data_IF_371703549261
#
_entry.id   IF_371703549261
#
_cell.length_a   1.000
_cell.length_b   1.000
_cell.length_c   1.000
_cell.angle_alpha   90.00
_cell.angle_beta   90.00
_cell.angle_gamma   90.00
#
_symmetry.space_group_name_H-M   'P 1'
#
loop_
_entity.id
_entity.type
_entity.pdbx_description
1 polymer ?
#
# COMPACT_ATOMS: atom_id res chain seq x y z
N UNK A 1 -16.35 -20.69 -21.86
CA UNK A 1 -16.60 -21.41 -20.91
C UNK A 1 -15.63 -21.33 -19.56
N UNK A 2 -15.03 -20.49 -19.20
CA UNK A 2 -14.19 -20.02 -17.88
C UNK A 2 -14.51 -18.77 -17.34
N UNK A 3 -15.13 -18.21 -16.61
CA UNK A 3 -15.02 -17.12 -16.25
C UNK A 3 -16.47 -17.00 -15.05
N UNK A 4 -15.93 -18.32 -14.01
CA UNK A 4 -17.36 -18.23 -13.24
C UNK A 4 -16.63 -18.84 -11.88
N UNK A 5 -15.12 -18.94 -11.47
CA UNK A 5 -14.31 -19.26 -10.45
C UNK A 5 -13.78 -18.31 -9.71
N UNK A 6 -13.53 -16.74 -10.20
CA UNK A 6 -13.08 -15.48 -9.14
C UNK A 6 -14.33 -15.08 -8.54
N UNK A 7 -15.89 -15.46 -8.23
CA UNK A 7 -16.60 -14.56 -7.47
C UNK A 7 -16.70 -16.34 -6.42
N UNK A 8 -16.08 -15.99 -5.30
CA UNK A 8 -16.46 -15.77 -3.80
C UNK A 8 -14.91 -15.49 -2.89
N UNK A 9 -15.75 -14.86 -1.71
CA UNK A 9 -14.90 -14.84 -1.00
C UNK A 9 -14.15 -13.20 -0.85
N UNK A 10 -14.66 -12.39 -0.58
CA UNK A 10 -13.74 -11.06 -0.57
C UNK A 10 -13.07 -11.11 0.71
N UNK A 11 -12.42 -10.56 1.06
CA UNK A 11 -10.88 -10.62 2.51
C UNK A 11 -12.00 -9.45 3.40
N UNK A 12 -11.97 -10.20 4.68
CA UNK A 12 -12.03 -9.97 6.10
C UNK A 12 -11.46 -8.02 6.67
N UNK A 13 -10.17 -7.58 5.64
CA UNK A 13 -9.26 -6.53 6.34
C UNK A 13 -9.65 -5.54 5.03
N UNK A 14 -10.70 -5.70 4.51
CA UNK A 14 -11.16 -4.94 3.79
C UNK A 14 -12.32 -3.34 4.34
N UNK A 15 -13.13 -4.58 5.03
CA UNK A 15 -14.09 -3.42 6.12
C UNK A 15 -13.89 -3.04 7.45
N UNK A 16 -12.73 -2.64 7.75
CA UNK A 16 -12.86 -2.06 9.31
C UNK A 16 -11.90 -0.68 9.42
N UNK A 17 -12.22 0.07 8.20
CA UNK A 17 -12.25 1.35 8.52
C UNK A 17 -13.23 2.61 8.33
N UNK A 18 -13.39 2.54 9.77
CA UNK A 18 -14.84 3.40 10.05
C UNK A 18 -15.05 4.92 9.61
N UNK A 19 -16.14 5.00 9.77
CA UNK A 19 -16.52 6.42 9.17
C UNK A 19 -16.68 7.29 9.66
N UNK A 20 -16.26 8.55 8.99
CA UNK A 20 -16.63 9.85 8.90
C UNK A 20 -17.46 10.82 8.54
N UNK A 21 -18.12 10.80 9.03
CA UNK A 21 -19.24 11.95 8.48
C UNK A 21 -18.83 12.90 7.61
N UNK A 22 -19.26 13.21 6.72
CA UNK A 22 -19.16 14.55 6.47
C UNK A 22 -20.70 15.15 6.12
N UNK A 23 -20.48 16.35 6.93
CA UNK A 23 -21.69 17.83 6.94
C UNK A 23 -21.53 18.12 5.61
N UNK A 24 -22.80 17.92 5.42
CA UNK A 24 -23.41 18.69 3.71
C UNK A 24 -23.75 20.22 4.04
N UNK A 25 -22.82 21.23 4.04
CA UNK A 25 -23.41 22.80 3.88
C UNK A 25 -23.88 23.25 2.44
N UNK A 26 -25.69 23.22 2.94
CA UNK A 26 -26.22 23.89 1.49
C UNK A 26 -26.28 25.09 1.38
N UNK A 27 -26.27 25.37 0.05
CA UNK A 27 -25.83 27.06 -0.69
C UNK A 27 -27.67 27.82 -0.57
N UNK A 28 -27.58 29.10 -0.29
CA UNK A 28 -28.40 30.25 -0.10
C UNK A 28 -27.77 31.44 -0.99
N UNK A 29 -28.70 32.21 -1.38
CA UNK A 29 -28.82 32.32 -3.20
C UNK A 29 -28.55 33.57 -3.38
N UNK A 30 -28.44 33.43 -5.23
CA UNK A 30 -28.57 34.46 -6.14
C UNK A 30 -28.97 36.23 -5.77
N UNK A 31 -28.12 37.13 -6.09
CA UNK A 31 -27.86 38.33 -6.64
C UNK A 31 -28.89 39.54 -6.84
N UNK A 32 -29.74 40.46 -6.98
CA UNK A 32 -30.01 41.19 -6.94
C UNK A 32 -29.10 42.51 -6.90
N UNK A 33 -28.96 43.60 -8.31
CA UNK A 33 -28.48 44.90 -8.30
C UNK A 33 -29.55 45.19 -8.37
N UNK A 34 -29.46 46.67 -7.26
CA UNK A 34 -29.78 48.26 -7.48
C UNK A 34 -28.76 48.81 -6.99
N UNK A 35 -28.73 49.97 -8.01
CA UNK A 35 -28.01 51.30 -8.07
C UNK A 35 -27.88 52.34 -6.90
N UNK A 36 -26.29 52.66 -7.08
CA UNK A 36 -25.56 53.74 -6.76
C UNK A 36 -26.23 55.08 -5.88
N UNK A 37 -25.66 55.05 -4.40
CA UNK A 37 -25.33 56.75 -4.00
C UNK A 37 -24.05 56.54 -3.41
N UNK A 38 -23.42 57.82 -3.72
CA UNK A 38 -22.17 57.83 -3.33
C UNK A 38 -22.01 58.01 -1.55
N UNK A 39 -21.84 57.52 -0.67
CA UNK A 39 -21.16 58.03 0.54
C UNK A 39 -19.79 58.51 1.02
N UNK A 40 -19.67 59.23 0.88
CA UNK A 40 -18.01 59.43 1.69
C UNK A 40 -17.94 58.97 3.11
N UNK A 41 -16.96 57.88 2.85
CA UNK A 41 -16.40 57.48 4.52
C UNK A 41 -15.66 56.89 4.26
N UNK A 42 -14.68 57.80 5.21
CA UNK A 42 -13.28 57.86 5.94
C UNK A 42 -12.64 56.75 5.59
N UNK A 43 -11.24 56.76 5.22
CA UNK A 43 -10.21 55.61 5.59
C UNK A 43 -10.17 54.77 6.49
N UNK A 44 -10.89 53.86 6.86
CA UNK A 44 -10.09 53.16 7.58
C UNK A 44 -8.76 52.74 7.17
N UNK A 45 -7.30 52.43 7.43
CA UNK A 45 -6.20 52.07 7.22
C UNK A 45 -6.41 50.71 8.02
N UNK A 46 -7.22 50.07 7.05
CA UNK A 46 -6.92 48.39 7.32
C UNK A 46 -5.35 48.24 7.49
N UNK A 47 -5.01 48.08 9.09
CA UNK A 47 -3.82 47.30 9.28
C UNK A 47 -3.89 45.84 8.68
N UNK A 48 -4.69 45.17 8.11
CA UNK A 48 -4.50 43.56 7.83
C UNK A 48 -3.32 43.50 7.29
N UNK A 49 -2.47 43.28 8.57
CA UNK A 49 -0.58 42.45 8.26
C UNK A 49 -1.29 41.34 7.05
N UNK A 50 -1.00 42.12 5.88
CA UNK A 50 -0.50 41.18 4.80
C UNK A 50 1.04 40.12 5.49
N UNK A 51 0.78 39.61 6.28
CA UNK A 51 1.41 38.42 6.78
C UNK A 51 0.69 37.22 5.75
N UNK A 52 1.25 37.57 4.37
CA UNK A 52 1.15 37.16 3.14
C UNK A 52 0.90 35.82 3.50
N UNK A 53 -0.34 35.16 2.61
CA UNK A 53 -0.67 33.75 2.62
C UNK A 53 0.45 32.92 2.39
N UNK A 54 1.66 33.26 1.76
CA UNK A 54 2.56 32.43 1.95
C UNK A 54 3.20 31.78 3.07
N UNK A 55 3.27 32.99 4.40
CA UNK A 55 4.06 32.72 5.18
C UNK A 55 2.97 31.94 6.19
N UNK A 56 1.27 31.76 6.04
CA UNK A 56 0.16 31.33 6.64
C UNK A 56 0.55 29.62 5.73
N UNK A 57 0.48 29.29 4.30
CA UNK A 57 0.84 28.17 3.79
C UNK A 57 2.52 27.67 4.26
N UNK A 58 3.35 28.23 4.68
CA UNK A 58 4.57 27.50 5.20
C UNK A 58 4.43 27.29 6.52
N UNK A 59 3.20 27.60 7.38
CA UNK A 59 3.21 26.87 8.91
C UNK A 59 2.52 25.71 8.60
N UNK A 60 1.53 25.78 7.54
CA UNK A 60 0.29 24.63 7.18
C UNK A 60 1.16 23.35 6.38
N UNK A 61 2.39 23.99 5.85
CA UNK A 61 3.46 22.95 5.16
C UNK A 61 4.52 22.78 5.98
N UNK A 62 3.73 21.27 7.08
CA UNK A 62 4.82 20.84 7.87
C UNK A 62 5.96 20.10 6.67
N UNK A 63 7.24 20.01 7.01
CA UNK A 63 8.74 19.09 6.50
C UNK A 63 7.63 17.83 6.23
N UNK A 64 7.33 17.08 5.34
CA UNK A 64 7.46 15.70 5.84
C UNK A 64 8.49 15.08 6.56
N UNK A 65 8.56 14.68 7.25
CA UNK A 65 9.48 14.18 7.78
C UNK A 65 10.04 12.65 6.40
N UNK A 66 11.47 13.11 6.52
CA UNK A 66 11.90 12.40 5.12
C UNK A 66 11.18 10.56 5.04
N UNK A 67 11.63 9.87 4.43
CA UNK A 67 11.32 8.66 4.18
C UNK A 67 12.58 7.73 5.37
N UNK A 68 12.04 6.96 6.05
CA UNK A 68 10.95 5.70 6.18
C UNK A 68 9.67 6.70 5.83
N UNK A 69 8.67 6.84 5.44
CA UNK A 69 7.35 7.40 5.97
C UNK A 69 6.85 6.00 6.97
N UNK A 70 6.06 6.96 8.04
CA UNK A 70 5.02 6.05 8.42
C UNK A 70 3.33 5.58 7.84
N UNK A 71 3.62 5.88 6.84
CA UNK A 71 2.15 5.37 5.78
C UNK A 71 2.58 4.76 4.48
N UNK A 72 1.86 4.55 3.72
CA UNK A 72 2.02 3.49 2.54
C UNK A 72 1.69 4.95 1.22
N UNK A 73 3.06 4.97 0.52
CA UNK A 73 2.73 5.69 -0.51
C UNK A 73 1.69 4.59 -1.31
N UNK A 74 1.07 5.98 -2.32
CA UNK A 74 0.16 5.57 -3.34
C UNK A 74 0.22 5.70 -4.54
N UNK A 75 0.10 4.88 -5.44
CA UNK A 75 0.15 5.09 -7.11
C UNK A 75 0.21 6.17 -7.58
N UNK A 76 0.88 6.55 -8.46
CA UNK A 76 0.97 8.40 -8.95
C UNK A 76 2.56 9.03 -7.63
N UNK A 77 2.91 8.26 -6.88
CA UNK A 77 4.40 8.72 -6.50
C UNK A 77 5.54 7.69 -7.00
N UNK A 78 6.28 8.27 -7.85
CA UNK A 78 7.30 7.69 -8.24
C UNK A 78 7.88 6.86 -7.64
N UNK A 79 8.31 6.70 -6.48
CA UNK A 79 9.09 5.87 -6.11
C UNK A 79 8.49 4.52 -6.18
N UNK A 80 7.50 4.08 -6.50
CA UNK A 80 6.72 3.12 -6.56
C UNK A 80 6.86 2.56 -8.48
N UNK A 81 7.59 3.24 -9.20
CA UNK A 81 7.92 3.14 -10.60
C UNK A 81 9.48 3.06 -10.69
N UNK A 82 10.15 3.34 -9.27
CA UNK A 82 11.54 3.19 -9.91
C UNK A 82 11.97 1.61 -9.62
N UNK A 83 13.30 1.28 -9.93
CA UNK A 83 14.16 0.06 -9.46
C UNK A 83 14.57 0.24 -8.43
N UNK A 84 14.34 -0.22 -7.03
CA UNK A 84 15.10 -0.27 -5.86
C UNK A 84 16.18 -0.68 -5.82
N UNK A 85 17.07 -0.09 -5.25
CA UNK A 85 18.69 -0.66 -5.06
C UNK A 85 18.79 -1.66 -4.38
N UNK A 86 19.66 -2.24 -4.53
CA UNK A 86 20.83 -3.07 -3.70
C UNK A 86 20.91 -2.73 -2.39
N UNK A 87 20.78 -3.15 -1.18
CA UNK A 87 21.60 -2.57 -0.14
C UNK A 87 23.34 -3.31 0.39
N UNK A 88 24.13 -2.57 0.41
CA UNK A 88 25.41 -3.44 0.39
C UNK A 88 25.23 -4.11 2.01
N UNK A 89 25.85 -5.25 1.64
CA UNK A 89 26.22 -5.98 2.53
C UNK A 89 26.43 -6.04 3.84
N UNK A 90 27.36 -5.06 4.48
CA UNK A 90 27.92 -4.42 5.33
C UNK A 90 27.31 -3.40 5.90
N UNK A 91 26.38 -2.91 5.53
CA UNK A 91 25.11 -1.88 5.90
C UNK A 91 23.76 -2.38 6.75
N UNK A 92 23.49 -3.52 6.12
CA UNK A 92 22.38 -4.41 7.05
C UNK A 92 22.15 -4.23 8.15
N UNK A 93 23.23 -4.33 8.81
CA UNK A 93 23.11 -3.91 10.83
C UNK A 93 23.18 -2.42 10.83
N UNK A 94 23.75 -1.33 9.89
CA UNK A 94 23.27 -0.19 10.26
C UNK A 94 22.18 0.56 10.72
N UNK A 95 22.36 1.82 11.09
CA UNK A 95 20.98 2.24 11.33
C UNK A 95 19.73 2.85 11.11
N UNK A 96 20.32 3.26 9.53
CA UNK A 96 19.62 3.66 8.31
C UNK A 96 18.84 2.10 7.81
N UNK A 97 19.34 0.99 7.80
CA UNK A 97 18.66 -0.01 7.59
C UNK A 97 18.06 -0.52 8.31
N UNK A 98 18.25 -1.08 9.56
CA UNK A 98 17.20 -1.02 11.03
C UNK A 98 16.45 -0.36 10.89
N UNK A 99 16.28 0.98 10.68
CA UNK A 99 15.10 2.02 10.50
C UNK A 99 14.39 1.88 9.44
N UNK A 100 14.88 1.74 8.54
CA UNK A 100 13.81 1.28 7.61
C UNK A 100 12.95 -0.10 7.60
N UNK A 101 13.42 -1.39 8.23
CA UNK A 101 13.29 -2.62 8.39
C UNK A 101 12.33 -2.46 9.61
N UNK A 102 12.26 -1.44 10.68
CA UNK A 102 11.56 -1.41 11.82
C UNK A 102 10.55 -0.61 11.15
N UNK A 103 10.32 0.46 10.54
CA UNK A 103 9.17 1.04 9.94
C UNK A 103 8.26 0.23 8.96
N UNK A 104 8.96 -0.46 8.28
CA UNK A 104 8.36 -0.92 7.22
C UNK A 104 7.35 -2.08 8.05
N UNK A 105 8.15 -3.01 9.19
CA UNK A 105 7.33 -4.10 10.31
C UNK A 105 6.23 -3.42 10.58
N UNK A 106 6.08 -2.13 11.60
CA UNK A 106 5.43 -1.34 11.72
C UNK A 106 4.15 -0.75 11.07
N UNK A 107 5.05 -0.38 10.30
CA UNK A 107 3.84 -0.02 9.24
C UNK A 107 2.75 -1.17 8.00
N UNK A 108 2.97 -1.94 8.00
CA UNK A 108 2.85 -3.82 7.36
C UNK A 108 1.78 -3.94 8.41
N UNK A 109 2.51 -3.80 9.85
CA UNK A 109 0.81 -4.63 10.94
C UNK A 109 0.28 -3.12 11.49
N UNK A 110 0.72 -1.90 11.53
CA UNK A 110 -0.64 -1.38 11.65
C UNK A 110 -2.00 -1.12 10.50
N UNK A 111 -1.28 -1.31 9.06
CA UNK A 111 -2.55 -1.61 8.22
C UNK A 111 -2.62 -2.93 7.51
N UNK A 112 -2.28 -3.84 9.07
CA UNK A 112 -2.38 -5.49 8.72
C UNK A 112 -2.70 -6.30 7.17
N UNK A 113 -1.38 -5.51 6.74
CA UNK A 113 -1.21 -6.37 5.23
C UNK A 113 -0.35 -7.80 5.43
N UNK A 114 -0.17 -8.60 4.54
CA UNK A 114 0.50 -9.59 4.43
C UNK A 114 1.72 -9.63 4.31
N UNK A 115 2.56 -8.63 3.11
CA UNK A 115 3.39 -8.04 2.75
C UNK A 115 3.47 -6.45 2.69
N UNK A 116 5.01 -5.83 2.61
CA UNK A 116 5.33 -4.46 2.82
C UNK A 116 6.35 -4.63 2.07
N UNK A 117 6.96 -3.76 1.07
CA UNK A 117 7.87 -3.32 0.52
C UNK A 117 8.90 -1.82 0.87
N UNK A 118 10.30 -1.72 1.06
CA UNK A 118 10.47 -0.83 1.41
C UNK A 118 10.30 0.53 0.30
N UNK A 119 10.15 0.34 -1.19
CA UNK A 119 9.36 1.67 -1.58
C UNK A 119 8.01 1.98 -1.88
N UNK A 120 7.34 1.40 -0.76
CA UNK A 120 6.05 1.38 -0.29
C UNK A 120 6.13 2.37 1.04
N UNK A 121 7.31 2.36 1.13
CA UNK A 121 7.49 3.40 2.50
C UNK A 121 8.23 4.77 1.88
N UNK A 122 8.36 4.96 1.09
CA UNK A 122 9.49 6.15 0.19
C UNK A 122 10.61 5.91 -0.04
N UNK A 123 11.07 4.57 0.35
CA UNK A 123 12.26 3.95 0.61
C UNK A 123 12.69 3.19 -0.72
N UNK A 124 13.73 3.70 -1.44
CA UNK A 124 13.86 2.96 -3.12
C UNK A 124 15.17 1.77 -2.45
N UNK A 125 14.97 1.04 -1.37
CA UNK A 125 15.95 -0.25 -1.09
C UNK A 125 15.36 -1.47 -1.38
N UNK A 126 15.95 -2.49 -1.97
CA UNK A 126 15.43 -4.06 -1.81
C UNK A 126 15.22 -4.62 -0.77
N UNK A 127 14.23 -4.17 -0.11
CA UNK A 127 13.46 -4.73 1.23
C UNK A 127 12.16 -4.88 1.40
N UNK A 128 11.66 -6.41 1.45
CA UNK A 128 10.69 -6.43 2.42
C UNK A 128 10.19 -6.96 3.11
N UNK A 129 9.25 -7.10 3.78
CA UNK A 129 8.79 -7.92 4.92
C UNK A 129 7.40 -8.62 4.73
N UNK A 130 6.92 -9.39 5.00
CA UNK A 130 5.96 -10.48 5.65
C UNK A 130 5.88 -11.09 6.50
N UNK A 131 4.32 -11.05 6.95
CA UNK A 131 3.94 -12.10 8.14
C UNK A 131 2.31 -12.50 7.99
N UNK A 132 2.11 -13.45 8.02
CA UNK A 132 0.68 -13.51 8.02
C UNK A 132 0.41 -14.58 9.35
N UNK A 133 -0.18 -14.47 10.86
CA UNK A 133 -0.31 -14.79 11.56
C UNK A 133 -1.90 -15.84 11.72
N UNK A 134 -1.44 -17.04 12.43
CA UNK A 134 -3.29 -17.62 12.85
C UNK A 134 -4.05 -16.91 12.87
N UNK A 135 -4.07 -15.80 13.62
CA UNK A 135 -5.36 -14.76 14.13
C UNK A 135 -6.33 -14.36 12.68
N UNK A 136 -5.15 -13.85 11.58
CA UNK A 136 -5.86 -13.56 10.17
C UNK A 136 -6.38 -14.97 9.34
N UNK A 137 -6.01 -15.96 9.88
CA UNK A 137 -6.57 -17.30 9.55
C UNK A 137 -8.09 -17.66 10.01
N UNK A 138 -8.15 -17.02 11.56
CA UNK A 138 -9.05 -17.86 12.28
C UNK A 138 -10.73 -17.63 11.62
N UNK A 139 -10.98 -16.60 10.52
CA UNK A 139 -12.58 -16.26 10.03
C UNK A 139 -12.59 -16.90 8.70
N UNK A 140 -11.67 -17.27 7.92
CA UNK A 140 -11.08 -18.11 6.58
C UNK A 140 -11.91 -19.59 6.62
N UNK A 141 -12.94 -19.71 5.83
CA UNK A 141 -13.27 -20.99 6.01
C UNK A 141 -12.30 -22.25 5.34
N UNK A 142 -12.36 -23.27 6.05
CA UNK A 142 -11.14 -24.48 5.46
C UNK A 142 -11.09 -24.69 4.18
N UNK A 143 -11.96 -24.83 3.16
CA UNK A 143 -12.33 -25.21 1.97
C UNK A 143 -11.35 -23.67 1.14
N UNK A 144 -11.53 -22.55 1.36
CA UNK A 144 -10.52 -21.40 0.96
C UNK A 144 -9.08 -21.26 1.67
N UNK A 145 -9.13 -21.52 2.49
CA UNK A 145 -7.78 -21.86 3.25
C UNK A 145 -7.17 -23.34 2.39
N UNK A 146 -7.58 -24.29 2.02
CA UNK A 146 -7.27 -25.31 1.47
C UNK A 146 -6.72 -24.82 -0.54
N UNK A 147 -7.74 -24.28 -1.07
CA UNK A 147 -7.91 -23.66 -2.18
C UNK A 147 -7.01 -23.00 -2.58
N UNK A 148 -6.33 -21.89 -1.42
CA UNK A 148 -5.51 -20.45 -2.10
C UNK A 148 -4.31 -21.22 -1.41
N UNK A 149 -4.18 -22.31 -0.47
CA UNK A 149 -2.86 -22.71 0.04
C UNK A 149 -2.28 -21.76 1.16
N UNK A 150 -3.48 -21.56 1.85
CA UNK A 150 -2.98 -20.49 3.28
C UNK A 150 -2.73 -21.09 4.30
N UNK A 151 -1.31 -20.24 4.76
CA UNK A 151 -0.36 -21.21 5.79
C UNK A 151 0.09 -19.81 6.41
N UNK A 152 0.07 -19.98 8.25
CA UNK A 152 0.78 -19.11 8.86
C UNK A 152 2.12 -18.70 8.19
N UNK A 153 2.48 -17.69 8.14
CA UNK A 153 3.67 -17.05 8.16
C UNK A 153 4.26 -16.24 9.61
N UNK A 154 5.29 -17.05 9.91
CA UNK A 154 6.00 -15.94 11.07
C UNK A 154 6.68 -14.74 10.56
N UNK A 155 7.19 -13.45 10.96
CA UNK A 155 7.69 -12.26 10.61
C UNK A 155 9.02 -12.73 9.58
N UNK A 156 8.79 -12.62 8.90
CA UNK A 156 10.14 -12.93 7.89
C UNK A 156 10.43 -11.43 7.31
N UNK A 157 12.03 -10.78 6.57
CA UNK A 157 12.24 -10.04 6.19
C UNK A 157 13.35 -11.00 5.49
N UNK A 158 13.28 -9.86 4.20
CA UNK A 158 14.60 -10.03 2.74
C UNK A 158 14.74 -8.95 2.60
N UNK A 159 15.84 -8.88 2.44
CA UNK A 159 17.19 -7.69 2.00
C UNK A 159 17.78 -8.46 0.96
N UNK A 160 18.40 -7.52 -0.68
CA UNK A 160 18.37 -8.05 -1.47
C UNK A 160 17.94 -9.41 -2.16
N UNK A 161 16.42 -9.30 -2.14
CA UNK A 161 15.69 -10.97 -2.71
C UNK A 161 16.37 -11.22 -3.85
N UNK A 162 15.86 -12.59 -3.97
CA UNK A 162 16.08 -13.09 -5.61
C UNK A 162 15.29 -13.96 -5.60
N UNK A 163 14.57 -14.24 -6.60
CA UNK A 163 13.08 -15.15 -6.54
C UNK A 163 13.74 -16.07 -8.11
N UNK A 164 13.71 -18.08 -7.89
CA UNK A 164 13.04 -18.78 -8.51
C UNK A 164 12.27 -19.08 -8.46
N UNK A 165 11.95 -19.48 -9.73
CA UNK A 165 10.63 -19.85 -10.34
C UNK A 165 10.83 -21.64 -10.12
N UNK A 166 10.11 -22.07 -8.88
CA UNK A 166 10.14 -23.75 -8.89
C UNK A 166 9.03 -24.58 -9.39
N UNK A 167 8.17 -23.88 -9.27
CA UNK A 167 6.77 -24.50 -10.23
C UNK A 167 5.99 -23.57 -11.22
N UNK A 168 5.85 -23.54 -12.41
CA UNK A 168 5.68 -22.53 -13.43
C UNK A 168 3.85 -22.32 -13.36
N UNK A 169 3.20 -23.57 -12.83
CA UNK A 169 1.92 -23.29 -13.36
C UNK A 169 1.20 -22.48 -12.28
N UNK A 170 0.22 -21.21 -12.94
CA UNK A 170 -0.15 -20.40 -12.76
C UNK A 170 -1.44 -20.07 -12.02
N UNK A 171 -1.56 -19.60 -10.86
CA UNK A 171 -2.71 -19.67 -10.03
C UNK A 171 -3.45 -18.47 -10.27
N UNK A 172 -4.93 -18.31 -10.24
CA UNK A 172 -5.21 -16.85 -10.65
C UNK A 172 -6.11 -16.63 -9.30
N UNK A 173 -5.88 -15.71 -8.59
CA UNK A 173 -7.06 -15.21 -7.73
C UNK A 173 -7.05 -13.50 -7.72
N UNK A 174 -7.90 -12.93 -7.04
CA UNK A 174 -8.02 -11.75 -6.75
C UNK A 174 -6.36 -11.25 -5.50
N UNK A 175 -5.99 -9.93 -6.21
CA UNK A 175 -4.84 -9.34 -5.35
C UNK A 175 -5.92 -7.83 -5.08
N UNK A 176 -5.05 -7.18 -3.93
CA UNK A 176 -4.91 -5.99 -3.99
C UNK A 176 -3.86 -5.64 -3.30
N UNK A 177 -3.54 -4.35 -3.26
CA UNK A 177 -1.60 -3.73 -2.92
C UNK A 177 -2.56 -2.33 -2.17
N UNK A 178 -2.18 -2.10 -0.62
CA UNK A 178 -2.05 -1.10 0.02
C UNK A 178 -1.59 0.21 -0.79
N UNK A 179 -0.72 0.39 -1.65
CA UNK A 179 -0.61 1.79 -2.43
C UNK A 179 -1.66 1.62 -3.44
N UNK A 180 -2.40 0.79 -3.63
CA UNK A 180 -3.79 1.50 -4.87
C UNK A 180 -4.77 0.99 -3.89
N UNK A 181 -5.11 2.00 -2.97
CA UNK A 181 -6.00 1.71 -2.04
C UNK A 181 -7.52 1.69 -2.37
N UNK A 182 -8.68 0.26 -2.06
CA UNK A 182 -9.90 0.37 -2.61
C UNK A 182 -10.28 -0.19 -3.94
N UNK A 183 -8.80 -0.96 -4.33
CA UNK A 183 -9.38 -1.61 -5.95
C UNK A 183 -8.51 -3.04 -5.53
N UNK A 184 -9.01 -4.00 -6.18
CA UNK A 184 -8.88 -5.27 -6.42
C UNK A 184 -9.00 -6.02 -7.96
N UNK A 185 -8.14 -6.49 -8.48
CA UNK A 185 -7.87 -7.46 -9.53
C UNK A 185 -7.58 -9.23 -9.37
N UNK A 186 -8.24 -9.64 -10.61
CA UNK A 186 -7.57 -11.41 -10.85
C UNK A 186 -5.94 -11.35 -11.47
N UNK A 187 -5.02 -11.43 -10.56
CA UNK A 187 -3.46 -11.37 -10.91
C UNK A 187 -2.96 -13.04 -10.93
N UNK A 188 -2.58 -13.28 -12.63
CA UNK A 188 -1.77 -14.51 -12.01
C UNK A 188 -0.70 -14.46 -11.62
N UNK A 189 -0.39 -15.77 -10.88
CA UNK A 189 1.30 -15.89 -10.11
C UNK A 189 1.53 -17.52 -10.33
N UNK A 190 2.58 -17.58 -10.16
CA UNK A 190 3.25 -19.25 -10.24
C UNK A 190 3.02 -19.65 -8.96
N UNK A 191 2.85 -20.92 -9.05
CA UNK A 191 2.43 -21.74 -7.79
C UNK A 191 3.42 -21.64 -6.96
N UNK A 192 4.77 -22.13 -7.35
CA UNK A 192 5.76 -21.98 -6.41
C UNK A 192 7.17 -21.49 -6.53
N UNK A 193 7.28 -20.77 -5.89
CA UNK A 193 8.67 -20.08 -5.96
C UNK A 193 9.88 -20.80 -4.77
N UNK A 194 11.63 -19.81 -4.88
CA UNK A 194 11.93 -20.16 -3.93
C UNK A 194 12.92 -18.39 -3.98
N UNK A 195 12.54 -17.88 -2.65
CA UNK A 195 13.30 -17.00 -2.25
C UNK A 195 14.52 -17.05 -1.45
N UNK A 196 15.64 -16.42 -1.58
CA UNK A 196 17.06 -16.03 -1.53
C UNK A 196 16.85 -14.37 -1.04
N UNK A 197 18.35 -14.32 -0.12
CA UNK A 197 18.90 -12.95 0.50
C UNK A 197 19.37 -12.60 1.73
N UNK A 198 19.04 -11.99 2.17
CA UNK A 198 19.92 -11.62 3.82
C UNK A 198 18.45 -11.37 4.43
N UNK A 199 18.61 -11.78 6.02
CA UNK A 199 17.59 -11.56 7.00
C UNK A 199 17.65 -10.03 7.27
N UNK A 200 17.37 -9.98 8.64
CA UNK A 200 17.69 -8.30 9.38
C UNK A 200 19.35 -8.45 10.01
N UNK A 201 19.58 -9.40 10.42
CA UNK A 201 20.84 -10.27 11.33
C UNK A 201 21.58 -9.84 10.15
N UNK A 202 21.76 -9.80 8.96
CA UNK A 202 22.72 -10.00 7.35
C UNK A 202 23.32 -11.06 7.57
N UNK A 203 22.61 -12.52 7.60
CA UNK A 203 22.58 -13.76 7.76
C UNK A 203 21.98 -14.40 6.31
N UNK A 204 22.86 -14.93 5.49
CA UNK A 204 21.97 -15.44 4.41
C UNK A 204 20.74 -16.52 4.44
N UNK A 205 19.69 -16.30 4.05
CA UNK A 205 18.34 -17.28 4.09
C UNK A 205 18.05 -17.30 2.14
N UNK A 206 17.27 -18.65 2.81
CA UNK A 206 16.62 -18.99 1.65
C UNK A 206 15.41 -20.04 1.80
N UNK A 207 13.89 -19.76 1.05
CA UNK A 207 12.86 -19.60 1.53
C UNK A 207 11.73 -20.38 0.34
N UNK A 208 11.79 -21.93 -0.13
CA UNK A 208 11.09 -22.39 -1.00
C UNK A 208 9.47 -22.05 -0.38
N UNK A 209 8.66 -21.76 -0.66
CA UNK A 209 7.18 -21.82 -1.02
C UNK A 209 6.23 -22.04 -2.11
N UNK A 210 4.85 -22.31 -1.57
CA UNK A 210 4.13 -22.30 -2.46
C UNK A 210 2.45 -21.93 -1.88
N UNK A 211 1.66 -21.71 -3.20
CA UNK A 211 0.68 -20.92 -2.74
C UNK A 211 0.44 -19.35 -2.21
N UNK A 212 -0.49 -19.32 -1.18
CA UNK A 212 -0.76 -17.80 -0.96
C UNK A 212 0.83 -16.94 -0.22
N UNK A 213 1.76 -17.51 0.46
CA UNK A 213 2.78 -17.02 1.03
C UNK A 213 3.82 -17.00 -0.59
N UNK A 214 3.87 -18.05 -2.09
CA UNK A 214 4.60 -17.67 -3.11
C UNK A 214 4.09 -16.30 -3.74
N UNK A 215 2.28 -16.12 -3.55
CA UNK A 215 1.96 -15.14 -4.14
C UNK A 215 2.47 -13.91 -3.76
N UNK A 216 2.15 -13.48 -2.39
CA UNK A 216 2.50 -12.66 -1.57
C UNK A 216 4.34 -12.22 -2.14
N UNK A 217 5.44 -13.16 -1.95
CA UNK A 217 6.52 -12.66 -1.53
C UNK A 217 6.50 -12.57 -3.24
N UNK A 218 6.23 -13.01 -5.02
CA UNK A 218 5.88 -12.29 -6.12
C UNK A 218 5.61 -11.15 -6.09
N UNK A 219 4.12 -10.39 -5.13
CA UNK A 219 3.94 -9.29 -5.66
C UNK A 219 4.90 -8.31 -5.01
N UNK A 220 5.53 -8.83 -3.25
CA UNK A 220 6.44 -8.16 -3.05
C UNK A 220 8.14 -7.44 -3.95
N UNK A 221 8.13 -8.43 -4.42
CA UNK A 221 9.57 -8.38 -5.72
C UNK A 221 8.72 -7.46 -6.71
N UNK A 222 7.69 -7.39 -7.24
CA UNK A 222 7.41 -6.91 -8.20
C UNK A 222 7.45 -4.89 -7.71
N UNK A 223 7.49 -4.84 -6.53
CA UNK A 223 7.25 -3.41 -5.98
C UNK A 223 8.79 -2.82 -6.44
N UNK A 224 9.62 -3.87 -5.85
CA UNK A 224 11.30 -3.25 -5.71
C UNK A 224 11.65 -3.21 -7.11
N UNK A 225 11.02 -3.95 -8.21
CA UNK A 225 11.33 -4.01 -9.87
C UNK A 225 10.43 -2.54 -10.06
N UNK A 226 9.69 -1.79 -8.89
CA UNK A 226 9.20 -0.69 -9.93
C UNK A 226 7.30 -1.09 -10.45
N UNK A 227 7.14 -2.54 -10.33
CA UNK A 227 6.07 -3.07 -10.41
C UNK A 227 4.61 -3.61 -10.11
N UNK A 228 3.84 -2.65 -10.43
CA UNK A 228 2.31 -3.31 -9.47
C UNK A 228 1.50 -4.31 -10.37
N UNK A 229 1.07 -4.69 -9.19
CA UNK A 229 -0.17 -5.65 -9.58
C UNK A 229 -1.60 -5.00 -10.91
N UNK A 230 -1.29 -4.30 -11.03
CA UNK A 230 -2.28 -3.37 -12.05
C UNK A 230 -1.72 -3.63 -13.61
N UNK A 231 -0.38 -3.83 -13.61
CA UNK A 231 0.58 -4.24 -15.05
C UNK A 231 0.32 -5.57 -14.79
N UNK A 232 0.14 -6.14 -14.18
CA UNK A 232 -0.22 -8.18 -14.28
C UNK A 232 -1.57 -8.34 -14.48
N UNK A 233 -2.34 -7.78 -13.83
CA UNK A 233 -4.08 -8.04 -13.95
C UNK A 233 -4.78 -8.26 -14.99
N UNK A 234 -5.88 -9.29 -14.77
CA UNK A 234 -6.91 -9.27 -15.55
C UNK A 234 -7.83 -8.13 -15.76
N UNK A 235 -7.92 -6.87 -16.27
CA UNK A 235 -8.20 -5.48 -16.20
C UNK A 235 -9.63 -5.30 -16.05
N UNK A 236 -10.65 -6.40 -16.90
CA UNK A 236 -11.91 -6.81 -16.82
C UNK A 236 -12.35 -7.37 -15.50
N UNK A 237 -11.40 -7.97 -14.29
CA UNK A 237 -11.97 -7.93 -12.78
C UNK A 237 -11.69 -6.75 -11.93
N UNK A 238 -10.86 -5.88 -12.38
CA UNK A 238 -10.82 -4.69 -11.60
C UNK A 238 -11.93 -3.94 -11.46
N UNK A 239 -11.79 -4.21 -9.89
CA UNK A 239 -13.12 -3.96 -9.12
C UNK A 239 -12.72 -3.19 -7.64
N UNK A 240 -13.97 -2.11 -7.71
CA UNK A 240 -13.68 -1.50 -6.00
C UNK A 240 -14.13 -2.39 -5.03
N UNK A 241 -13.66 -2.87 -4.08
CA UNK A 241 -13.65 -3.90 -3.01
C UNK A 241 -14.69 -3.26 -1.89
N UNK A 242 -15.12 -2.38 -2.12
CA UNK A 242 -16.36 -1.78 -1.34
C UNK A 242 -18.14 -2.02 -2.34
N UNK A 243 -17.75 -2.04 -3.83
CA UNK A 243 -18.81 -2.00 -4.30
C UNK A 243 -20.13 -3.43 -3.74
N UNK A 244 -19.70 -4.16 -3.45
CA UNK A 244 -20.36 -5.08 -2.53
C UNK A 244 -21.32 -4.79 -1.42
N UNK A 245 -20.60 -3.80 -0.84
CA UNK A 245 -21.32 -3.18 0.58
C UNK A 245 -22.55 -2.12 0.10
N UNK A 246 -22.34 -1.74 -0.98
CA UNK A 246 -23.40 -0.97 -1.64
C UNK A 246 -24.70 -1.46 -2.59
N UNK A 247 -24.74 -2.86 -2.75
CA UNK A 247 -25.59 -3.80 -3.21
C UNK A 247 -26.52 -4.31 -1.97
#
# INVERSE_FOLDING_TARGET
MTSTLCASILWPWVLRRGTHRAAILTSAPLWRLTSATPILSRSHSSNIKELSYLKYLKQKIKPSEGPPYSHVCQVGDPVLRVRAAEVEPGAVLGEEVQRVISTLVKVMRKVECMGLSAPQIGVPMRILAMEYPERMLKDIPPTIRQARGLVPIPLRVFINPQLRICDSRQNVFLEGCESISGFAACVPRYHSVEVSGLNEKAEAVTWQVSGWPARIVQHEMDHMDGVLYTDRMDSRTFINVRWEEYQ
#
